data_IF_766176833813
#
_entry.id   IF_766176833813
#
_cell.length_a   1.000
_cell.length_b   1.000
_cell.length_c   1.000
_cell.angle_alpha   90.00
_cell.angle_beta   90.00
_cell.angle_gamma   90.00
#
_symmetry.space_group_name_H-M   'P 1'
#
loop_
_entity.id
_entity.type
_entity.pdbx_description
1 polymer ?
#
# COMPACT_ATOMS: atom_id res chain seq x y z
N UNK A 1 -11.72 -13.91 -14.05
CA UNK A 1 -11.39 -12.43 -13.28
C UNK A 1 -10.94 -11.62 -14.39
N UNK A 2 -12.14 -10.61 -14.83
CA UNK A 2 -12.86 -9.96 -15.81
C UNK A 2 -11.75 -8.46 -15.56
N UNK A 3 -10.82 -8.26 -15.78
CA UNK A 3 -10.11 -6.80 -15.16
C UNK A 3 -10.16 -6.09 -16.29
N UNK A 4 -11.15 -6.07 -17.84
CA UNK A 4 -11.92 -5.14 -18.45
C UNK A 4 -12.92 -4.38 -18.34
N UNK A 5 -13.23 -4.72 -17.24
CA UNK A 5 -14.64 -3.39 -16.75
C UNK A 5 -14.20 -1.65 -16.75
N UNK A 6 -13.53 -1.05 -18.11
CA UNK A 6 -13.06 -0.04 -17.55
C UNK A 6 -14.26 1.19 -17.56
N UNK A 7 -13.82 2.02 -16.78
CA UNK A 7 -15.05 3.61 -15.95
C UNK A 7 -15.23 3.90 -17.68
N UNK A 8 -15.11 3.50 -18.34
CA UNK A 8 -15.29 4.40 -19.70
C UNK A 8 -16.91 3.86 -19.93
N UNK A 9 -17.01 2.41 -19.74
CA UNK A 9 -18.70 2.56 -19.61
C UNK A 9 -19.66 2.43 -18.70
N UNK A 10 -18.80 3.58 -17.61
CA UNK A 10 -19.85 3.97 -16.71
C UNK A 10 -20.16 5.49 -16.91
N UNK A 11 -21.12 5.74 -17.52
CA UNK A 11 -21.37 7.12 -17.79
C UNK A 11 -22.86 7.65 -17.06
N UNK A 12 -22.79 8.85 -16.55
CA UNK A 12 -24.17 9.65 -16.09
C UNK A 12 -25.38 9.78 -17.62
N UNK A 13 -26.29 9.97 -17.03
CA UNK A 13 -27.97 9.90 -18.80
C UNK A 13 -26.92 11.32 -19.07
N UNK A 14 -26.57 12.03 -18.90
CA UNK A 14 -25.69 13.47 -19.89
C UNK A 14 -24.39 13.31 -20.32
N UNK A 15 -24.23 11.39 -20.37
CA UNK A 15 -22.75 11.15 -21.09
C UNK A 15 -21.91 11.31 -20.67
N UNK A 16 -21.72 12.02 -19.48
CA UNK A 16 -20.71 12.36 -19.07
C UNK A 16 -20.01 11.14 -18.30
N UNK A 17 -18.54 10.78 -18.15
CA UNK A 17 -17.95 10.01 -16.73
C UNK A 17 -18.79 9.68 -15.81
N UNK A 18 -19.41 8.98 -15.32
CA UNK A 18 -19.51 8.53 -13.51
C UNK A 18 -18.58 8.71 -12.13
N UNK A 19 -17.80 8.06 -12.84
CA UNK A 19 -16.32 7.96 -12.19
C UNK A 19 -14.96 8.94 -12.98
N UNK A 20 -14.86 9.87 -11.90
CA UNK A 20 -13.56 11.06 -12.12
C UNK A 20 -12.53 10.52 -10.99
N UNK A 21 -11.59 10.90 -11.92
CA UNK A 21 -10.42 11.24 -10.44
C UNK A 21 -10.39 12.39 -9.79
N UNK A 22 -9.96 12.58 -8.20
CA UNK A 22 -10.84 13.38 -7.84
C UNK A 22 -9.42 13.76 -6.94
N UNK A 23 -8.35 14.04 -7.23
CA UNK A 23 -6.89 14.42 -6.90
C UNK A 23 -6.51 13.17 -6.04
N UNK A 24 -5.50 12.93 -5.03
CA UNK A 24 -4.82 12.47 -3.85
C UNK A 24 -5.34 12.34 -2.68
N UNK A 25 -5.09 11.10 -2.26
CA UNK A 25 -5.03 11.22 -0.93
C UNK A 25 -3.68 11.54 0.10
N UNK A 26 -3.53 11.81 1.43
CA UNK A 26 -2.51 12.31 1.75
C UNK A 26 -0.98 11.63 1.24
N UNK A 27 0.23 11.91 1.16
CA UNK A 27 1.22 11.36 0.96
C UNK A 27 1.52 10.43 2.09
N UNK A 28 2.48 9.44 1.67
CA UNK A 28 3.06 8.75 2.91
C UNK A 28 4.09 8.28 2.06
N UNK A 29 5.43 8.37 3.17
CA UNK A 29 6.29 6.94 2.97
C UNK A 29 6.13 5.85 3.21
N UNK A 30 6.40 4.66 2.11
CA UNK A 30 6.28 3.33 1.83
C UNK A 30 7.83 3.02 1.87
N UNK A 31 8.02 1.89 3.18
CA UNK A 31 9.74 1.14 2.91
C UNK A 31 9.40 0.56 1.69
N UNK A 32 10.27 0.54 1.12
CA UNK A 32 10.77 -0.50 0.09
C UNK A 32 12.17 -0.72 0.08
N UNK A 33 12.42 -2.18 -0.83
CA UNK A 33 14.42 -2.44 -0.87
C UNK A 33 14.68 -1.45 -1.12
N UNK A 34 14.78 -0.17 -1.76
CA UNK A 34 15.62 0.73 -2.57
C UNK A 34 15.34 1.94 -1.45
N UNK A 35 15.42 1.80 -0.20
CA UNK A 35 14.38 2.77 0.89
C UNK A 35 12.99 3.30 0.95
N UNK A 36 12.63 4.48 1.60
CA UNK A 36 11.80 5.10 1.94
C UNK A 36 11.18 5.98 0.29
N UNK A 37 9.68 5.23 -0.23
CA UNK A 37 9.20 6.16 -1.53
C UNK A 37 8.01 6.81 -0.97
N UNK A 38 8.33 8.55 -1.02
CA UNK A 38 6.81 8.43 -0.92
C UNK A 38 5.50 8.49 -2.04
N UNK A 39 4.39 8.23 -1.53
CA UNK A 39 3.25 7.95 -2.70
C UNK A 39 2.29 8.55 -2.02
N UNK A 40 1.23 8.81 -3.11
CA UNK A 40 0.03 9.86 -2.80
C UNK A 40 -1.34 9.10 -3.59
N UNK A 41 -1.90 8.60 -2.90
CA UNK A 41 -2.99 7.59 -3.56
C UNK A 41 -3.76 8.05 -4.21
N UNK A 42 -4.23 7.93 -5.40
CA UNK A 42 -4.92 9.02 -6.45
C UNK A 42 -6.56 8.62 -5.51
N UNK A 43 -7.21 9.55 -5.71
CA UNK A 43 -8.41 9.33 -5.19
C UNK A 43 -9.99 9.51 -6.68
N UNK A 44 -10.58 8.96 -5.88
CA UNK A 44 -11.99 8.35 -7.33
C UNK A 44 -13.39 8.98 -6.77
N UNK A 45 -14.37 9.55 -7.51
CA UNK A 45 -15.05 10.40 -7.64
C UNK A 45 -16.10 9.81 -7.79
N UNK A 46 -17.23 9.17 -7.45
CA UNK A 46 -18.29 8.73 -7.81
C UNK A 46 -19.54 9.91 -8.22
N UNK A 47 -19.82 10.25 -9.03
CA UNK A 47 -20.75 11.22 -9.60
C UNK A 47 -21.76 11.08 -9.68
N UNK A 48 -22.06 9.74 -9.69
CA UNK A 48 -23.80 9.48 -9.63
C UNK A 48 -24.20 8.22 -8.57
N UNK A 49 -23.75 8.54 -7.75
CA UNK A 49 -24.07 7.95 -6.35
C UNK A 49 -25.20 8.77 -5.37
N UNK A 50 -26.17 8.23 -5.11
CA UNK A 50 -27.29 9.00 -4.41
C UNK A 50 -27.24 8.60 -3.04
N UNK A 51 -26.10 7.62 -2.25
CA UNK A 51 -25.87 7.83 -0.74
C UNK A 51 -24.72 6.50 -0.63
N UNK A 52 -24.59 6.39 0.29
CA UNK A 52 -23.12 5.57 0.84
C UNK A 52 -23.28 4.29 0.22
N UNK A 53 -24.34 3.51 0.50
CA UNK A 53 -24.82 2.38 -0.07
C UNK A 53 -24.17 2.22 -1.76
N UNK A 54 -24.78 2.63 -2.45
CA UNK A 54 -24.35 2.52 -4.23
C UNK A 54 -23.54 3.45 -4.59
N UNK A 55 -22.25 3.63 -4.15
CA UNK A 55 -21.25 4.54 -4.04
C UNK A 55 -20.13 3.43 -4.62
N UNK A 56 -19.78 3.81 -5.95
CA UNK A 56 -18.57 2.74 -6.51
C UNK A 56 -17.39 3.74 -5.97
N UNK A 57 -16.22 2.72 -4.87
CA UNK A 57 -15.06 2.90 -4.48
C UNK A 57 -14.23 2.77 -5.13
N UNK A 58 -12.75 3.43 -5.28
CA UNK A 58 -11.46 2.80 -5.71
C UNK A 58 -11.16 2.61 -4.95
N UNK A 59 -10.38 1.43 -5.32
CA UNK A 59 -9.63 0.49 -4.43
C UNK A 59 -8.51 0.22 -4.88
N UNK A 60 -6.84 0.92 -4.30
CA UNK A 60 -5.85 0.01 -5.34
C UNK A 60 -5.40 -1.54 -4.60
N UNK A 61 -4.97 -2.05 -5.34
CA UNK A 61 -4.31 -3.60 -4.90
C UNK A 61 -2.94 -3.00 -4.81
N UNK A 62 -2.19 -2.30 -5.72
CA UNK A 62 -1.17 -2.08 -5.39
C UNK A 62 -0.09 -1.33 -4.18
N UNK A 63 -1.47 -0.10 -3.99
CA UNK A 63 -1.29 0.43 -2.26
C UNK A 63 -2.33 0.47 -1.61
N UNK A 64 -2.64 -0.59 -0.94
CA UNK A 64 -3.18 -1.01 0.42
C UNK A 64 -3.42 0.45 0.49
N UNK A 65 -4.89 0.37 1.40
CA UNK A 65 -4.77 1.82 2.13
C UNK A 65 -3.89 2.30 3.30
N UNK A 66 -3.85 1.15 4.20
CA UNK A 66 -2.67 1.41 5.55
C UNK A 66 -1.46 0.73 4.97
N UNK A 67 -0.95 0.95 3.81
CA UNK A 67 0.17 0.28 3.34
C UNK A 67 1.58 0.81 4.26
N UNK A 68 2.38 0.45 4.83
CA UNK A 68 3.58 1.73 5.50
C UNK A 68 4.90 0.84 4.56
N UNK A 69 4.73 -0.43 4.15
CA UNK A 69 6.02 -1.46 3.74
C UNK A 69 5.86 -1.93 2.78
N UNK A 70 6.50 -2.32 1.71
CA UNK A 70 6.03 -3.09 -0.05
C UNK A 70 6.12 -4.50 0.47
N UNK A 71 5.49 -5.07 -0.01
CA UNK A 71 5.50 -7.14 0.42
C UNK A 71 6.38 -7.99 0.19
N UNK A 72 7.96 -7.07 -0.57
CA UNK A 72 8.96 -7.66 -0.43
C UNK A 72 9.76 -7.63 0.56
N UNK A 73 9.38 -6.55 1.59
CA UNK A 73 10.04 -6.00 3.05
C UNK A 73 9.77 -7.30 3.40
N UNK A 74 7.97 -7.69 3.95
CA UNK A 74 7.24 -8.29 4.95
C UNK A 74 7.74 -9.89 4.56
N UNK A 75 8.02 -10.07 3.54
CA UNK A 75 8.38 -11.91 2.82
C UNK A 75 10.09 -11.70 3.71
N UNK A 76 10.81 -10.87 3.48
CA UNK A 76 11.94 -10.49 3.99
C UNK A 76 12.33 -11.18 5.23
N UNK A 77 11.22 -10.76 6.28
CA UNK A 77 11.57 -11.21 7.60
C UNK A 77 11.76 -12.76 8.09
N UNK A 78 10.78 -13.27 7.50
CA UNK A 78 10.78 -15.17 7.86
C UNK A 78 12.13 -15.40 7.59
N UNK A 79 12.83 -15.20 5.56
CA UNK A 79 13.58 -15.47 4.92
C UNK A 79 15.16 -15.53 6.02
N UNK A 80 14.85 -14.24 6.46
CA UNK A 80 16.34 -13.39 7.04
C UNK A 80 16.40 -15.15 8.74
N UNK A 81 15.35 -14.95 8.83
CA UNK A 81 15.37 -15.79 10.39
C UNK A 81 15.67 -17.48 9.79
N UNK A 82 15.16 -17.85 8.68
CA UNK A 82 15.43 -18.95 8.10
C UNK A 82 16.80 -19.42 8.29
N UNK A 83 17.27 -18.21 7.90
CA UNK A 83 19.17 -18.22 7.77
C UNK A 83 20.15 -17.63 9.30
N UNK A 84 19.50 -17.96 9.80
CA UNK A 84 19.89 -18.19 11.08
C UNK A 84 20.55 -17.06 11.83
N UNK A 85 20.02 -15.44 10.92
CA UNK A 85 20.42 -14.19 11.33
C UNK A 85 19.49 -14.38 12.77
N UNK A 86 20.56 -13.78 13.98
CA UNK A 86 19.84 -13.31 15.21
C UNK A 86 19.12 -11.71 14.77
N UNK A 87 17.34 -11.61 15.65
CA UNK A 87 16.77 -10.74 15.74
C UNK A 87 17.64 -9.47 16.07
N UNK A 88 18.33 -9.52 16.95
CA UNK A 88 19.62 -8.26 17.10
C UNK A 88 20.21 -7.88 15.99
N UNK A 89 20.65 -8.55 15.21
CA UNK A 89 21.58 -8.28 14.14
C UNK A 89 20.38 -7.95 12.73
N UNK A 90 18.83 -8.05 12.95
CA UNK A 90 18.05 -7.77 11.89
C UNK A 90 18.22 -6.06 12.03
N UNK A 91 18.16 -5.46 13.16
CA UNK A 91 18.06 -3.86 13.05
C UNK A 91 19.06 -3.11 12.55
N UNK A 92 20.58 -3.59 12.46
CA UNK A 92 21.99 -3.65 12.00
C UNK A 92 21.77 -3.58 10.57
N UNK A 93 21.47 -4.81 9.95
CA UNK A 93 21.37 -4.90 8.37
C UNK A 93 19.87 -3.90 7.65
N UNK A 94 19.14 -4.32 8.50
CA UNK A 94 17.99 -3.40 8.15
C UNK A 94 18.36 -1.77 7.67
N UNK A 95 18.94 -1.53 8.75
CA UNK A 95 19.20 0.13 9.12
C UNK A 95 20.39 0.59 7.73
N UNK A 96 21.26 -0.35 7.32
CA UNK A 96 22.11 -0.18 6.09
C UNK A 96 21.59 -0.30 4.83
N UNK A 97 19.90 -1.21 4.99
CA UNK A 97 19.32 -1.16 3.41
C UNK A 97 18.40 0.04 3.62
N UNK A 98 17.72 0.31 4.33
CA UNK A 98 16.46 0.92 4.36
C UNK A 98 16.23 2.40 5.59
N UNK A 99 17.63 2.99 5.50
CA UNK A 99 18.26 3.70 6.43
C UNK A 99 17.96 3.90 7.93
N UNK A 100 18.37 4.76 8.74
CA UNK A 100 18.85 5.10 9.57
C UNK A 100 17.26 4.39 10.66
N UNK A 101 17.52 3.66 12.00
CA UNK A 101 16.55 2.60 12.81
C UNK A 101 15.45 2.30 12.06
N UNK A 102 15.86 1.77 10.19
CA UNK A 102 14.89 1.25 9.38
C UNK A 102 13.32 1.20 10.01
N UNK A 103 12.73 2.88 9.76
CA UNK A 103 11.57 2.79 9.77
C UNK A 103 10.20 1.79 9.32
N UNK A 104 8.99 1.57 10.47
CA UNK A 104 8.42 0.53 10.45
C UNK A 104 8.67 -0.95 10.77
N UNK A 105 10.26 -1.10 10.54
CA UNK A 105 10.42 -2.77 10.85
C UNK A 105 11.12 -2.93 12.45
N UNK A 106 10.77 -2.29 13.75
CA UNK A 106 11.59 -2.21 15.13
C UNK A 106 11.25 -3.50 15.65
N UNK A 107 12.04 -3.69 16.53
CA UNK A 107 11.93 -5.37 16.82
C UNK A 107 10.24 -5.86 17.29
N UNK A 108 9.65 -5.07 17.84
CA UNK A 108 8.19 -5.23 18.47
C UNK A 108 8.05 -5.52 16.83
N UNK A 109 7.65 -4.74 15.86
CA UNK A 109 7.27 -5.06 14.69
C UNK A 109 7.37 -6.58 14.06
N UNK A 110 8.86 -6.56 14.34
CA UNK A 110 9.39 -7.53 13.61
C UNK A 110 8.67 -9.08 14.27
N UNK A 111 8.71 -8.94 15.63
CA UNK A 111 7.87 -9.95 16.28
C UNK A 111 6.64 -10.24 16.25
N UNK A 112 5.60 -9.15 15.93
CA UNK A 112 4.07 -8.99 15.32
C UNK A 112 4.40 -9.95 13.91
N UNK A 113 5.16 -9.72 13.47
CA UNK A 113 5.27 -10.21 11.49
C UNK A 113 5.20 -11.63 11.62
N UNK A 114 6.23 -12.50 12.96
CA UNK A 114 6.63 -13.46 12.86
C UNK A 114 5.12 -14.31 13.13
N UNK A 115 3.88 -13.82 13.82
CA UNK A 115 2.71 -14.45 14.29
C UNK A 115 1.45 -14.84 13.14
N UNK A 116 1.90 -14.13 11.73
CA UNK A 116 1.29 -13.93 10.95
C UNK A 116 1.74 -14.88 9.66
#
# INVERSE_FOLDING_TARGET
MDWKRTTKQLALPDGRARVVRHGYGPAREIATGIGPVVVARPKARDRGASGPGDRIRFHSTILPLWARRAKSLDALIPVLYLRGISTSDFQKALSALLGKDAPNLSPPVIAGLKKD
#
